data_IF_711300943630
#
_entry.id   IF_711300943630
#
_cell.length_a   1.000
_cell.length_b   1.000
_cell.length_c   1.000
_cell.angle_alpha   90.00
_cell.angle_beta   90.00
_cell.angle_gamma   90.00
#
_symmetry.space_group_name_H-M   'P 1'
#
loop_
_entity.id
_entity.type
_entity.pdbx_description
1 polymer ?
#
# COMPACT_ATOMS: atom_id res chain seq x y z
N UNK A 1 5.72 17.83 4.81
CA UNK A 1 6.18 17.14 3.88
C UNK A 1 6.79 17.79 2.42
N UNK A 2 7.44 17.76 1.38
CA UNK A 2 8.29 18.65 0.44
C UNK A 2 6.96 19.20 0.11
N UNK A 3 6.20 18.16 -0.23
CA UNK A 3 4.74 18.76 -0.95
C UNK A 3 4.15 20.19 -0.47
N UNK A 4 4.03 19.91 1.11
CA UNK A 4 4.06 21.25 2.14
C UNK A 4 4.52 22.39 1.85
N UNK A 5 5.77 22.79 1.36
CA UNK A 5 6.67 23.43 1.05
C UNK A 5 6.73 24.28 -0.13
N UNK A 6 6.30 23.22 -0.92
CA UNK A 6 6.60 23.92 -2.57
C UNK A 6 5.51 24.44 -2.68
N UNK A 7 4.98 25.90 -3.62
CA UNK A 7 3.70 26.57 -3.84
C UNK A 7 3.37 25.99 -5.18
N UNK A 8 4.07 25.73 -6.06
CA UNK A 8 3.77 24.53 -7.10
C UNK A 8 4.03 23.37 -6.86
N UNK A 9 2.71 22.80 -7.45
CA UNK A 9 3.26 21.17 -7.56
C UNK A 9 3.30 20.96 -9.33
N UNK A 10 5.27 21.09 -9.42
CA UNK A 10 5.57 20.54 -10.68
C UNK A 10 5.90 19.29 -10.40
N UNK A 11 6.37 18.94 -12.00
CA UNK A 11 6.11 17.01 -12.17
C UNK A 11 7.53 16.76 -11.53
N UNK A 12 8.76 18.01 -11.29
CA UNK A 12 9.71 17.62 -10.62
C UNK A 12 9.77 17.53 -9.38
N UNK A 13 8.86 18.28 -8.48
CA UNK A 13 8.63 18.08 -7.25
C UNK A 13 7.96 16.47 -6.89
N UNK A 14 6.68 15.92 -7.56
CA UNK A 14 6.48 14.86 -7.70
C UNK A 14 7.10 13.60 -7.51
N UNK A 15 8.45 13.39 -8.53
CA UNK A 15 8.88 12.94 -8.99
C UNK A 15 10.02 12.39 -8.11
N UNK A 16 10.39 13.81 -7.57
CA UNK A 16 11.53 13.80 -6.27
C UNK A 16 10.85 13.36 -5.21
N UNK A 17 9.78 13.58 -4.73
CA UNK A 17 8.79 12.74 -3.29
C UNK A 17 8.59 11.30 -3.44
N UNK A 18 8.42 10.95 -4.33
CA UNK A 18 7.93 9.47 -5.63
C UNK A 18 9.83 8.66 -4.96
N UNK A 19 10.60 9.11 -5.45
CA UNK A 19 12.31 8.66 -5.85
C UNK A 19 12.68 8.51 -4.30
N UNK A 20 12.62 9.59 -3.52
CA UNK A 20 13.03 9.57 -2.50
C UNK A 20 12.64 8.55 -1.17
N UNK A 21 11.26 8.05 -1.72
CA UNK A 21 10.54 6.80 -0.57
C UNK A 21 10.29 6.15 -1.29
N UNK A 22 10.77 5.44 -2.75
CA UNK A 22 10.92 4.37 -3.40
C UNK A 22 12.53 3.84 -3.00
N UNK A 23 13.22 4.88 -3.08
CA UNK A 23 14.69 4.35 -2.41
C UNK A 23 14.94 3.93 -1.38
N UNK A 24 14.08 4.35 -0.38
CA UNK A 24 13.82 3.55 0.78
C UNK A 24 12.81 2.38 1.20
N UNK A 25 12.15 2.52 0.51
CA UNK A 25 11.11 1.29 0.79
C UNK A 25 11.53 0.09 0.11
N UNK A 26 11.63 -0.12 -1.31
CA UNK A 26 12.08 -0.97 -2.12
C UNK A 26 13.06 -1.80 -1.76
N UNK A 27 14.25 -1.36 -1.55
CA UNK A 27 15.55 -2.21 -1.22
C UNK A 27 15.49 -2.61 -0.31
N UNK A 28 15.05 -2.40 0.99
CA UNK A 28 14.77 -3.44 1.69
C UNK A 28 14.11 -4.43 1.74
N UNK A 29 12.22 -4.36 1.46
CA UNK A 29 11.13 -5.42 1.39
C UNK A 29 11.91 -5.83 0.18
N UNK A 30 12.40 -5.94 -0.80
CA UNK A 30 13.18 -7.14 -2.11
C UNK A 30 13.52 -7.63 -1.58
N UNK A 31 14.94 -7.25 -0.84
CA UNK A 31 15.83 -7.86 -0.14
C UNK A 31 15.21 -9.35 0.75
N UNK A 32 14.02 -8.60 1.70
CA UNK A 32 13.14 -9.45 2.66
C UNK A 32 12.54 -10.82 1.81
N UNK A 33 11.99 -9.53 0.63
CA UNK A 33 10.65 -10.91 -0.30
C UNK A 33 11.93 -11.91 -0.55
N UNK A 34 13.31 -12.01 -1.43
CA UNK A 34 13.96 -12.71 -1.81
C UNK A 34 14.48 -13.67 -0.89
N UNK A 35 14.78 -13.29 0.41
CA UNK A 35 14.94 -14.22 1.88
C UNK A 35 13.74 -14.80 2.03
N UNK A 36 12.37 -14.79 2.00
CA UNK A 36 11.69 -15.54 2.44
C UNK A 36 11.13 -16.58 1.02
N UNK A 37 11.30 -16.10 -0.32
CA UNK A 37 11.09 -17.06 -1.25
C UNK A 37 12.28 -17.98 -1.16
N UNK A 38 13.20 -17.74 -0.89
CA UNK A 38 14.56 -19.10 -0.80
C UNK A 38 14.16 -19.92 0.28
N UNK A 39 13.69 -19.45 1.53
CA UNK A 39 14.14 -19.91 2.78
C UNK A 39 12.61 -20.53 3.04
N UNK A 40 11.31 -20.04 2.75
CA UNK A 40 10.09 -20.59 2.92
C UNK A 40 9.61 -21.50 2.88
N UNK A 41 10.23 -21.83 1.67
CA UNK A 41 9.69 -23.38 0.89
C UNK A 41 10.47 -24.13 1.20
N UNK A 42 11.42 -23.89 1.75
CA UNK A 42 12.54 -25.43 2.43
C UNK A 42 11.77 -25.97 4.33
N UNK A 43 11.19 -24.97 4.67
CA UNK A 43 10.36 -25.35 6.17
C UNK A 43 8.79 -25.67 5.66
N UNK A 44 8.20 -25.08 5.16
CA UNK A 44 7.04 -25.38 4.21
C UNK A 44 6.71 -27.12 4.15
N UNK A 45 5.33 -27.64 4.19
CA UNK A 45 4.91 -28.90 3.85
C UNK A 45 4.53 -28.45 2.15
N UNK A 46 5.36 -29.60 1.24
CA UNK A 46 4.85 -29.38 -0.03
C UNK A 46 2.70 -28.97 -0.58
N UNK A 47 2.12 -29.40 0.43
CA UNK A 47 1.05 -28.67 -0.13
C UNK A 47 0.78 -27.00 0.32
N UNK A 48 1.76 -26.86 0.98
CA UNK A 48 1.43 -25.02 1.21
C UNK A 48 2.63 -23.89 0.54
N UNK A 49 3.24 -25.02 -0.23
CA UNK A 49 4.28 -23.82 -1.22
C UNK A 49 3.90 -23.49 -2.41
N UNK A 50 2.69 -24.04 -2.90
CA UNK A 50 1.98 -23.60 -3.71
C UNK A 50 1.16 -21.94 -3.41
N UNK A 51 0.42 -21.56 -2.44
CA UNK A 51 -0.15 -20.69 -1.95
C UNK A 51 0.87 -19.86 -1.30
N UNK A 52 2.05 -20.18 -0.97
CA UNK A 52 3.05 -19.19 -0.41
C UNK A 52 3.65 -18.44 -1.72
N UNK A 53 3.92 -19.22 -2.89
CA UNK A 53 4.20 -18.85 -3.77
C UNK A 53 3.59 -17.61 -4.57
N UNK A 54 2.11 -17.88 -4.51
CA UNK A 54 1.04 -17.07 -4.72
C UNK A 54 1.03 -15.85 -3.91
N UNK A 55 1.21 -15.81 -2.92
CA UNK A 55 1.42 -14.80 -2.07
C UNK A 55 2.57 -13.81 -2.07
N UNK A 56 3.93 -14.57 -2.25
CA UNK A 56 5.17 -13.60 -2.79
C UNK A 56 4.69 -13.21 -3.99
N UNK A 57 3.59 -13.57 -5.31
CA UNK A 57 3.74 -12.58 -6.09
C UNK A 57 3.11 -11.08 -5.82
N UNK A 58 1.86 -11.57 -5.20
CA UNK A 58 1.06 -10.45 -4.67
C UNK A 58 1.75 -9.42 -3.52
N UNK A 59 2.65 -10.04 -2.36
CA UNK A 59 3.81 -9.65 -1.88
C UNK A 59 4.87 -8.37 -2.86
N UNK A 60 5.29 -9.43 -3.49
CA UNK A 60 6.38 -8.40 -4.85
C UNK A 60 5.39 -7.17 -5.59
N UNK A 61 4.43 -7.12 -5.82
CA UNK A 61 3.70 -6.26 -6.45
C UNK A 61 2.72 -5.05 -5.58
N UNK A 62 3.21 -5.59 -3.76
CA UNK A 62 2.69 -4.38 -2.62
C UNK A 62 0.93 -4.71 -2.83
N UNK A 63 0.60 -5.81 -3.32
CA UNK A 63 -0.85 -6.14 -3.19
C UNK A 63 -1.33 -7.00 -2.36
N UNK A 64 -0.74 -7.42 -0.92
CA UNK A 64 -1.15 -8.62 -0.66
C UNK A 64 -2.66 -8.16 0.66
N UNK A 65 -2.76 -6.78 0.63
CA UNK A 65 -3.87 -6.57 0.94
C UNK A 65 -5.31 -6.74 0.26
N UNK A 66 -4.85 -6.56 -1.35
CA UNK A 66 -5.81 -6.90 -2.24
C UNK A 66 -6.03 -8.73 -2.14
N UNK A 67 -4.96 -9.07 -1.96
CA UNK A 67 -5.05 -10.96 -2.04
C UNK A 67 -5.71 -11.16 -0.72
N UNK A 68 -5.37 -10.57 0.31
CA UNK A 68 -6.59 -11.32 1.27
C UNK A 68 -8.35 -10.82 1.36
N UNK A 69 -8.61 -10.06 0.36
CA UNK A 69 -9.86 -9.26 0.44
C UNK A 69 -10.17 -10.70 -0.73
N UNK A 70 -9.51 -10.96 -1.98
CA UNK A 70 -9.99 -12.03 -3.02
C UNK A 70 -10.04 -13.12 -2.56
N UNK A 71 -9.06 -13.71 -1.31
CA UNK A 71 -9.10 -14.99 -0.64
C UNK A 71 -10.15 -14.80 0.49
N UNK A 72 -11.06 -13.82 0.96
CA UNK A 72 -11.68 -13.60 1.85
C UNK A 72 -11.36 -13.83 3.22
N UNK A 73 -10.28 -13.88 3.29
CA UNK A 73 -9.30 -14.04 4.60
C UNK A 73 -9.12 -12.74 5.20
N UNK A 74 -9.50 -12.55 6.32
CA UNK A 74 -9.86 -11.48 7.43
C UNK A 74 -7.96 -11.51 7.97
N UNK A 75 -7.63 -10.44 7.52
CA UNK A 75 -5.80 -9.92 8.45
C UNK A 75 -5.51 -10.34 9.41
N UNK A 76 -6.82 -10.13 10.40
CA UNK A 76 -6.80 -10.73 11.81
C UNK A 76 -6.52 -11.95 12.11
N UNK A 77 -7.00 -12.66 11.30
CA UNK A 77 -7.01 -14.30 11.27
C UNK A 77 -5.82 -15.02 10.84
N UNK A 78 -5.23 -14.48 9.64
CA UNK A 78 -3.76 -14.94 8.92
C UNK A 78 -3.18 -14.77 9.87
N UNK A 79 -3.00 -13.51 11.14
CA UNK A 79 -2.28 -13.02 11.76
C UNK A 79 -1.67 -14.37 12.90
N UNK A 80 -2.74 -15.03 12.93
CA UNK A 80 -2.49 -16.31 13.97
C UNK A 80 -2.45 -17.86 13.15
N UNK A 81 -2.20 -17.51 12.19
CA UNK A 81 -2.64 -18.74 11.05
C UNK A 81 -0.90 -18.87 10.50
N UNK A 82 0.22 -18.24 11.07
CA UNK A 82 1.46 -18.27 10.66
C UNK A 82 2.04 -17.48 9.31
N UNK A 83 1.08 -16.67 8.48
CA UNK A 83 1.84 -16.57 7.06
C UNK A 83 2.31 -15.06 7.56
N UNK A 84 3.42 -15.39 7.18
CA UNK A 84 4.73 -14.65 7.37
C UNK A 84 4.97 -13.46 6.44
N UNK A 85 3.71 -13.60 4.87
CA UNK A 85 3.68 -12.34 4.54
C UNK A 85 2.50 -11.03 4.67
N UNK A 86 1.76 -11.98 5.91
CA UNK A 86 0.79 -10.88 6.19
C UNK A 86 1.01 -9.96 6.48
N UNK A 87 1.98 -9.45 7.36
CA UNK A 87 2.71 -8.30 8.09
C UNK A 87 3.22 -7.19 6.25
N UNK A 88 3.53 -7.67 5.35
CA UNK A 88 3.37 -6.77 3.92
C UNK A 88 2.15 -5.81 3.71
N UNK A 89 0.89 -6.10 4.50
CA UNK A 89 -0.28 -5.85 4.39
C UNK A 89 -0.42 -4.50 4.41
N UNK A 90 0.50 -3.98 5.45
CA UNK A 90 0.28 -2.52 5.82
C UNK A 90 1.03 -1.68 5.04
N UNK A 91 2.51 -2.82 4.22
CA UNK A 91 3.06 -1.92 3.55
C UNK A 91 2.24 -1.33 1.75
N UNK A 92 1.50 -2.62 1.63
CA UNK A 92 0.92 -2.11 0.51
C UNK A 92 -0.11 -1.22 0.51
N UNK A 93 -0.58 -0.87 1.85
CA UNK A 93 -1.66 0.58 1.96
C UNK A 93 -1.11 1.43 2.13
N UNK A 94 0.65 1.26 2.64
CA UNK A 94 1.56 2.60 2.74
C UNK A 94 1.73 3.08 1.47
N UNK A 95 1.47 2.26 0.43
CA UNK A 95 2.65 2.35 -0.87
C UNK A 95 1.15 3.25 -1.47
N UNK A 96 -0.41 2.50 -1.46
CA UNK A 96 -0.94 2.70 -2.06
C UNK A 96 -0.98 4.29 -1.65
N UNK A 97 -1.21 4.63 -0.33
CA UNK A 97 -1.35 6.16 0.26
C UNK A 97 -0.67 7.17 -0.43
N UNK A 98 0.96 6.29 -0.57
CA UNK A 98 1.52 7.22 -1.47
C UNK A 98 1.62 7.85 -2.59
N UNK A 99 0.34 6.85 -3.14
CA UNK A 99 0.38 7.41 -4.50
C UNK A 99 -1.11 8.43 -4.63
N UNK A 100 -1.51 7.78 -3.88
CA UNK A 100 -3.36 8.53 -3.63
C UNK A 100 -2.52 10.54 -3.33
N UNK A 101 -2.13 10.55 -1.90
CA UNK A 101 -1.76 11.78 -1.24
C UNK A 101 -1.36 12.69 -2.50
N UNK A 102 -0.49 12.70 -3.22
CA UNK A 102 0.24 13.74 -4.15
C UNK A 102 -1.11 14.39 -5.21
N UNK A 103 -1.70 13.28 -5.53
CA UNK A 103 -3.00 13.49 -6.65
C UNK A 103 -3.72 14.46 -6.03
N UNK A 104 -4.26 13.66 -4.67
CA UNK A 104 -5.10 14.43 -3.78
C UNK A 104 -4.91 16.23 -3.68
N UNK A 105 -3.32 16.48 -3.01
CA UNK A 105 -2.92 17.48 -3.00
C UNK A 105 -3.19 18.48 -4.05
N UNK A 106 -2.74 18.10 -5.37
CA UNK A 106 -2.80 18.36 -6.86
C UNK A 106 -4.04 18.70 -6.87
N UNK A 107 -5.17 17.94 -7.10
CA UNK A 107 -6.28 18.24 -7.44
C UNK A 107 -7.06 19.00 -6.27
N UNK A 108 -6.51 19.38 -5.15
CA UNK A 108 -6.82 20.15 -3.99
C UNK A 108 -6.66 21.83 -4.51
N UNK A 109 -5.57 21.99 -5.17
CA UNK A 109 -5.03 22.92 -5.86
C UNK A 109 -5.61 23.80 -6.96
N UNK A 110 -5.99 22.61 -7.81
CA UNK A 110 -6.58 22.97 -8.66
C UNK A 110 -8.42 23.22 -8.87
N UNK A 111 -8.90 23.15 -7.63
CA UNK A 111 -10.08 23.30 -6.94
C UNK A 111 -10.36 25.05 -6.67
N UNK A 112 -9.02 25.25 -6.05
CA UNK A 112 -8.77 26.31 -5.33
C UNK A 112 -9.09 26.99 -3.94
N UNK A 113 -8.88 27.49 -2.67
CA UNK A 113 -8.39 27.55 -1.57
C UNK A 113 -9.48 27.66 -1.11
N UNK A 114 -10.85 28.04 -1.41
CA UNK A 114 -11.88 28.03 -1.00
C UNK A 114 -12.44 27.02 0.04
N UNK A 115 -13.24 26.95 0.88
CA UNK A 115 -13.28 25.83 1.72
C UNK A 115 -14.90 24.69 0.97
N UNK A 116 -15.58 25.63 0.38
CA UNK A 116 -16.21 24.41 -0.34
C UNK A 116 -15.17 23.78 -1.53
N UNK A 117 -14.38 23.72 -1.98
CA UNK A 117 -13.36 23.04 -2.38
C UNK A 117 -12.15 21.59 -1.54
N UNK A 118 -12.39 21.90 -0.08
CA UNK A 118 -12.13 21.01 0.85
C UNK A 118 -13.41 20.14 1.24
N UNK A 119 -14.55 20.53 1.02
CA UNK A 119 -15.41 19.46 1.16
C UNK A 119 -15.59 17.89 0.38
N UNK A 120 -15.57 17.91 -1.39
CA UNK A 120 -15.26 16.95 -1.50
C UNK A 120 -14.12 16.06 -1.52
N UNK A 121 -12.97 16.73 -0.87
CA UNK A 121 -11.89 15.69 0.02
C UNK A 121 -12.12 14.58 1.25
N UNK A 122 -13.02 15.60 1.71
CA UNK A 122 -13.44 15.09 3.25
C UNK A 122 -14.60 14.31 3.11
N UNK A 123 -14.98 14.30 2.07
CA UNK A 123 -16.33 13.11 1.46
C UNK A 123 -15.56 11.95 0.65
N UNK A 124 -14.17 12.30 0.17
CA UNK A 124 -13.77 10.92 -0.70
C UNK A 124 -13.03 10.42 0.91
N UNK A 125 -12.32 10.84 1.77
CA UNK A 125 -11.89 10.72 2.88
C UNK A 125 -12.90 9.32 3.85
N UNK A 126 -14.02 10.37 3.88
CA UNK A 126 -14.95 9.51 4.53
C UNK A 126 -15.49 8.73 3.77
N UNK A 127 -15.81 8.84 2.98
CA UNK A 127 -16.49 7.33 2.00
C UNK A 127 -15.28 6.39 1.49
N UNK A 128 -14.12 6.26 1.80
CA UNK A 128 -12.39 4.98 1.52
C UNK A 128 -12.87 4.77 3.15
N UNK A 129 -13.25 5.59 4.13
CA UNK A 129 -13.09 4.83 5.14
C UNK A 129 -14.21 4.26 5.63
N UNK A 130 -15.72 4.71 5.01
CA UNK A 130 -16.81 4.28 4.97
C UNK A 130 -16.80 2.57 4.04
N UNK A 131 -16.64 3.01 2.77
CA UNK A 131 -16.73 1.70 2.30
C UNK A 131 -15.25 0.63 2.59
N UNK A 132 -14.45 1.08 3.08
CA UNK A 132 -13.42 0.22 3.57
C UNK A 132 -13.77 -0.68 5.26
N UNK A 133 -14.86 -0.15 5.83
CA UNK A 133 -15.37 -0.60 6.93
C UNK A 133 -16.79 -1.87 6.84
N UNK A 134 -17.10 -1.51 5.34
CA UNK A 134 -18.31 -1.91 5.05
C UNK A 134 -18.19 -3.49 4.25
N UNK A 135 -16.96 -3.72 3.55
CA UNK A 135 -16.25 -4.68 2.80
C UNK A 135 -15.73 -6.03 3.92
N UNK A 136 -15.09 -5.68 5.44
CA UNK A 136 -14.69 -6.26 6.73
C UNK A 136 -16.08 -6.37 7.20
#
# INVERSE_FOLDING_TARGET
>A
SILARERTIDFKVLTGFYTRRFKRIVPLYALLLLFLFLLVPLLLLARDVAKFLSDVVWAAVFATNIHSVVDQTDYFAELFDSNVLTHTWSLGVEIQYYLIVPFLISLQRLLGDRLICRLPYLIILVAASFSFQCLT
#
